data_IF_449872474643
#
_entry.id   IF_449872474643
#
_cell.length_a   1.000
_cell.length_b   1.000
_cell.length_c   1.000
_cell.angle_alpha   90.00
_cell.angle_beta   90.00
_cell.angle_gamma   90.00
#
_symmetry.space_group_name_H-M   'P 1'
#
loop_
_entity.id
_entity.type
_entity.pdbx_description
1 polymer ?
#
# COMPACT_ATOMS: atom_id res chain seq x y z
N UNK A 1 -4.08 1.76 -37.81
CA UNK A 1 -3.25 2.71 -37.20
C UNK A 1 -2.78 2.47 -35.96
N UNK A 2 -1.51 1.90 -35.92
CA UNK A 2 -1.46 2.06 -34.07
C UNK A 2 -1.84 3.41 -34.01
N UNK A 3 -2.08 3.15 -32.96
CA UNK A 3 -2.52 4.38 -31.48
C UNK A 3 -0.81 4.36 -30.79
N UNK A 4 -0.42 5.55 -30.59
CA UNK A 4 0.57 5.89 -30.22
C UNK A 4 0.47 5.74 -28.74
N UNK A 5 -0.23 4.91 -28.11
CA UNK A 5 -0.15 4.82 -26.55
C UNK A 5 1.15 5.29 -25.76
N UNK A 6 0.84 6.35 -24.78
CA UNK A 6 1.76 6.73 -23.88
C UNK A 6 2.38 5.59 -23.40
N UNK A 7 3.58 5.35 -23.04
CA UNK A 7 4.24 4.12 -22.13
C UNK A 7 4.90 5.21 -20.52
N UNK A 8 4.34 4.17 -19.52
CA UNK A 8 4.90 4.39 -17.74
C UNK A 8 5.80 3.67 -17.70
N UNK A 9 7.55 4.02 -17.60
CA UNK A 9 8.52 3.78 -17.32
C UNK A 9 8.78 3.56 -15.94
N UNK A 10 9.19 2.75 -15.09
CA UNK A 10 9.55 2.84 -13.69
C UNK A 10 11.06 2.90 -14.27
N UNK A 11 11.33 3.99 -12.91
CA UNK A 11 12.96 4.02 -12.31
C UNK A 11 13.22 3.37 -11.75
N UNK A 12 13.96 2.13 -12.10
CA UNK A 12 14.66 1.10 -10.67
C UNK A 12 15.57 1.64 -9.88
N UNK A 13 16.89 2.54 -11.16
CA UNK A 13 17.71 2.99 -9.83
C UNK A 13 17.65 3.45 -8.62
N UNK A 14 16.48 3.99 -8.54
CA UNK A 14 15.98 4.19 -6.85
C UNK A 14 15.95 3.15 -6.08
N UNK A 15 15.78 2.40 -6.74
CA UNK A 15 14.81 0.69 -5.31
C UNK A 15 16.03 0.21 -4.24
N UNK A 16 17.08 0.71 -4.61
CA UNK A 16 18.50 0.26 -3.19
C UNK A 16 18.49 1.69 -2.58
N UNK A 17 17.58 2.45 -2.71
CA UNK A 17 17.81 3.84 -1.53
C UNK A 17 16.45 4.52 -1.33
N UNK A 18 15.69 3.80 -1.63
CA UNK A 18 14.04 3.49 -1.46
C UNK A 18 13.79 3.69 0.35
N UNK A 19 13.27 4.40 0.80
CA UNK A 19 12.65 4.45 2.28
C UNK A 19 12.00 2.88 2.26
N UNK A 20 11.70 2.99 3.92
CA UNK A 20 11.09 1.68 4.20
C UNK A 20 9.72 1.98 5.71
N UNK A 21 8.96 2.85 4.99
CA UNK A 21 7.57 3.56 6.07
C UNK A 21 7.45 2.33 6.67
N UNK A 22 6.80 2.86 7.68
CA UNK A 22 4.79 2.12 8.02
C UNK A 22 3.98 2.20 7.29
N UNK A 23 3.33 1.17 6.26
CA UNK A 23 2.03 1.46 5.98
C UNK A 23 0.80 0.61 6.23
N UNK A 24 0.11 2.01 6.40
CA UNK A 24 -1.50 1.87 7.52
C UNK A 24 -2.75 1.75 5.87
N UNK A 25 -3.02 0.74 5.77
CA UNK A 25 -4.41 0.78 5.35
C UNK A 25 -5.39 1.09 6.10
N UNK A 26 -5.98 2.46 6.09
CA UNK A 26 -7.08 2.71 7.01
C UNK A 26 -9.23 2.32 6.35
N UNK A 27 -10.27 1.84 7.00
CA UNK A 27 -11.24 1.76 6.83
C UNK A 27 -11.92 3.26 6.34
N UNK A 28 -11.54 4.22 5.80
CA UNK A 28 -12.22 5.57 5.68
C UNK A 28 -11.18 5.83 4.88
N UNK A 29 -11.92 6.71 3.85
CA UNK A 29 -11.54 7.64 2.91
C UNK A 29 -11.41 9.11 3.35
N UNK A 30 -9.87 9.67 3.00
CA UNK A 30 -9.27 11.08 3.71
C UNK A 30 -9.27 11.70 2.35
N UNK A 31 -10.30 13.07 2.27
CA UNK A 31 -9.39 13.54 1.29
C UNK A 31 -8.30 14.28 0.92
N UNK A 32 -7.39 14.45 1.85
CA UNK A 32 -6.41 15.00 1.86
C UNK A 32 -5.34 14.10 1.40
N UNK A 33 -4.31 14.77 0.52
CA UNK A 33 -3.37 13.77 -0.01
C UNK A 33 -2.04 14.19 0.28
N UNK A 34 -2.12 15.13 1.02
CA UNK A 34 -0.45 15.79 1.56
C UNK A 34 0.14 15.01 2.37
N UNK A 35 1.28 15.40 2.89
CA UNK A 35 2.00 15.30 4.13
C UNK A 35 0.97 14.88 5.93
N UNK A 36 1.56 14.43 6.42
CA UNK A 36 0.40 14.45 7.71
C UNK A 36 1.12 13.68 8.74
N UNK A 37 0.89 14.45 10.34
CA UNK A 37 1.50 14.19 11.26
C UNK A 37 1.63 12.74 12.15
N UNK A 38 1.78 11.55 11.07
CA UNK A 38 1.13 10.28 11.29
C UNK A 38 2.23 9.79 12.89
N UNK A 39 3.38 10.32 12.93
CA UNK A 39 4.47 9.97 14.21
C UNK A 39 3.76 10.61 15.45
N UNK A 40 3.16 11.43 15.39
CA UNK A 40 3.36 12.63 16.34
C UNK A 40 1.67 11.48 17.18
N UNK A 41 0.24 11.57 15.94
CA UNK A 41 -0.97 11.60 16.58
C UNK A 41 -1.68 9.92 16.39
N UNK A 42 -0.68 9.34 15.39
CA UNK A 42 -1.44 8.12 15.22
C UNK A 42 -0.37 6.67 15.72
N UNK A 43 0.69 7.18 15.70
CA UNK A 43 1.72 5.69 16.15
C UNK A 43 1.76 5.50 17.70
N UNK A 44 2.00 6.82 18.23
CA UNK A 44 1.89 6.74 19.86
C UNK A 44 1.11 5.52 20.31
N UNK A 45 -0.40 6.26 19.64
CA UNK A 45 -1.50 5.62 20.03
C UNK A 45 -1.87 4.27 19.98
N UNK A 46 -1.08 3.71 18.90
CA UNK A 46 -1.52 2.32 18.34
C UNK A 46 -1.41 1.18 19.74
N UNK A 47 -1.90 0.75 20.32
CA UNK A 47 -1.88 -0.63 21.43
C UNK A 47 -1.76 -1.88 20.64
N UNK A 48 -0.87 -2.68 21.19
CA UNK A 48 -0.32 -4.20 20.23
C UNK A 48 -0.41 -4.96 22.05
N UNK A 49 -0.79 -5.79 21.86
CA UNK A 49 -1.08 -6.69 22.89
C UNK A 49 -1.64 -7.71 22.30
N UNK A 50 -0.79 -9.15 22.86
CA UNK A 50 -1.52 -10.62 22.67
C UNK A 50 -1.65 -10.45 21.49
N UNK A 51 -0.98 -9.99 19.90
CA UNK A 51 -1.80 -10.38 18.53
C UNK A 51 -3.19 -9.37 18.45
N UNK A 52 -3.35 -8.37 19.27
CA UNK A 52 -4.56 -7.64 19.06
C UNK A 52 -4.12 -6.06 19.06
N UNK A 53 -4.14 -5.60 17.31
CA UNK A 53 -3.21 -4.09 17.38
C UNK A 53 -4.77 -3.43 17.46
N UNK A 54 -4.73 -2.03 18.36
CA UNK A 54 -6.19 -1.36 18.59
C UNK A 54 -5.65 -0.23 18.26
N UNK A 55 -6.19 1.20 17.67
CA UNK A 55 -6.16 2.32 17.92
C UNK A 55 -7.03 3.51 17.38
N UNK A 56 -6.90 4.47 17.72
CA UNK A 56 -8.50 5.53 17.69
C UNK A 56 -7.72 6.59 16.78
N UNK A 57 -8.95 6.27 15.60
CA UNK A 57 -8.90 7.34 14.36
C UNK A 57 -9.96 8.40 14.62
N UNK A 58 -10.11 9.53 14.35
CA UNK A 58 -11.14 10.54 14.66
C UNK A 58 -12.43 10.00 15.99
N UNK A 59 -11.74 9.95 16.82
CA UNK A 59 -12.49 8.93 17.86
C UNK A 59 -13.35 7.73 17.81
N UNK A 60 -13.14 6.92 16.57
CA UNK A 60 -13.69 5.96 16.44
C UNK A 60 -12.64 4.86 16.45
N UNK A 61 -12.96 4.15 17.45
CA UNK A 61 -11.84 2.47 17.64
C UNK A 61 -11.76 1.42 15.88
N UNK A 62 -10.23 1.86 16.25
CA UNK A 62 -9.84 0.59 15.22
C UNK A 62 -9.45 -0.60 15.76
N UNK A 63 -9.21 -1.93 14.75
CA UNK A 63 -8.69 -3.48 15.50
C UNK A 63 -8.04 -3.61 14.02
N UNK A 64 -6.99 -4.00 14.19
CA UNK A 64 -6.15 -4.18 12.65
C UNK A 64 -5.01 -5.28 13.10
N UNK A 65 -4.02 -5.64 11.95
CA UNK A 65 -3.81 -7.05 11.92
C UNK A 65 -2.39 -6.13 10.83
N UNK A 66 -1.32 -7.08 11.02
CA UNK A 66 -0.23 -7.49 10.30
C UNK A 66 -0.43 -8.17 9.39
N UNK A 67 -0.83 -7.46 7.91
CA UNK A 67 -0.45 -8.43 6.69
C UNK A 67 0.82 -7.93 5.71
N UNK A 68 0.85 -9.08 5.83
CA UNK A 68 2.87 -9.69 4.51
C UNK A 68 2.43 -9.42 3.36
N UNK A 69 3.24 -8.94 2.61
CA UNK A 69 3.16 -9.45 1.05
C UNK A 69 3.34 -10.68 1.10
N UNK A 70 2.77 -11.44 -0.69
CA UNK A 70 2.71 -12.18 -0.73
C UNK A 70 4.38 -12.72 -1.10
N UNK A 71 4.69 -14.26 -1.09
CA UNK A 71 6.33 -14.42 -1.19
C UNK A 71 6.40 -14.53 -2.56
N UNK A 72 7.84 -13.88 -2.54
CA UNK A 72 8.01 -13.44 -3.84
C UNK A 72 7.64 -12.23 -4.31
N UNK A 73 6.93 -11.71 -3.82
CA UNK A 73 6.59 -9.98 -3.56
C UNK A 73 6.94 -9.25 -2.79
N UNK A 74 7.01 -8.27 -3.25
CA UNK A 74 7.03 -6.63 -2.51
C UNK A 74 6.33 -5.68 -2.77
N UNK A 75 5.89 -4.78 -1.70
CA UNK A 75 5.33 -3.59 -2.02
C UNK A 75 6.51 -2.67 -2.41
N UNK A 76 5.90 -1.59 -3.59
CA UNK A 76 6.40 -0.59 -4.01
C UNK A 76 5.58 1.01 -3.69
N UNK A 77 5.63 2.14 -3.30
CA UNK A 77 5.22 3.26 -3.70
C UNK A 77 6.37 4.09 -4.60
N UNK A 78 4.99 4.61 -5.58
CA UNK A 78 5.42 5.24 -6.71
C UNK A 78 5.20 6.36 -6.45
N UNK A 79 6.33 7.30 -7.16
CA UNK A 79 6.37 8.77 -7.15
C UNK A 79 6.35 9.21 -8.91
N UNK A 80 5.59 10.15 -9.29
CA UNK A 80 5.60 11.03 -10.58
C UNK A 80 5.73 11.97 -9.98
N UNK A 81 7.17 12.44 -10.11
CA UNK A 81 7.87 13.87 -10.00
C UNK A 81 6.91 14.93 -10.55
N UNK A 82 7.17 14.55 -12.25
CA UNK A 82 6.74 15.17 -12.93
C UNK A 82 5.58 15.35 -14.09
N UNK A 83 4.23 15.77 -13.57
CA UNK A 83 3.29 15.59 -14.32
C UNK A 83 3.75 15.77 -15.95
N UNK A 84 2.78 14.77 -16.61
CA UNK A 84 2.47 14.89 -17.86
C UNK A 84 1.71 15.81 -18.16
N UNK A 85 1.97 17.01 -19.42
CA UNK A 85 1.03 17.62 -19.74
C UNK A 85 -0.07 17.56 -20.35
N UNK A 86 0.18 16.18 -21.22
CA UNK A 86 -1.16 15.80 -21.82
C UNK A 86 -0.90 13.84 -21.76
N UNK A 87 -2.16 13.07 -21.92
CA UNK A 87 -2.28 11.91 -22.15
C UNK A 87 -1.24 11.04 -23.10
N UNK A 88 -0.90 11.49 -23.98
CA UNK A 88 0.23 11.41 -25.36
C UNK A 88 1.23 11.11 -24.66
N UNK A 89 2.01 11.68 -23.51
CA UNK A 89 3.57 12.04 -23.35
C UNK A 89 4.09 10.99 -22.36
N UNK A 90 4.54 10.24 -22.62
CA UNK A 90 5.56 9.28 -22.25
C UNK A 90 5.72 9.60 -20.62
N UNK A 91 5.33 9.14 -19.53
CA UNK A 91 5.58 9.57 -18.26
C UNK A 91 6.51 8.25 -17.80
N UNK A 92 7.26 9.04 -16.37
CA UNK A 92 8.67 8.43 -16.36
C UNK A 92 8.01 8.42 -14.18
N UNK A 93 8.23 7.61 -13.55
CA UNK A 93 7.66 7.26 -12.17
C UNK A 93 8.89 6.65 -11.56
N UNK A 94 9.54 6.76 -10.41
CA UNK A 94 10.53 6.40 -9.26
C UNK A 94 9.56 6.21 -8.42
N UNK A 95 10.79 4.77 -7.47
CA UNK A 95 10.31 3.99 -6.74
C UNK A 95 10.99 5.45 -5.36
N UNK A 96 9.73 5.31 -4.86
CA UNK A 96 10.02 6.94 -3.76
C UNK A 96 10.20 5.66 -1.94
N UNK A 97 9.43 4.59 -2.00
CA UNK A 97 9.23 3.22 -0.68
C UNK A 97 9.06 2.49 -1.19
N UNK A 98 9.64 0.96 -0.39
CA UNK A 98 9.75 0.19 -0.18
C UNK A 98 8.73 -1.10 0.95
N UNK A 99 7.98 -1.35 0.93
CA UNK A 99 7.48 -2.12 2.20
C UNK A 99 7.28 -3.74 1.75
N UNK A 100 7.59 -4.66 2.82
CA UNK A 100 7.04 -6.08 2.81
C UNK A 100 6.01 -6.84 3.64
N UNK A 101 5.20 -5.38 4.13
CA UNK A 101 4.08 -5.57 5.30
C UNK A 101 3.28 -4.59 5.10
N UNK A 102 1.93 -4.37 5.87
CA UNK A 102 1.42 -3.42 5.79
C UNK A 102 0.51 -3.61 7.17
N UNK A 103 -0.56 -2.43 7.82
CA UNK A 103 -0.94 -2.94 8.85
C UNK A 103 -2.11 -2.60 7.98
N UNK A 104 -3.55 -3.39 8.17
CA UNK A 104 -4.95 -3.16 8.13
C UNK A 104 -5.50 -3.25 8.79
N UNK A 105 -6.30 -2.01 9.37
CA UNK A 105 -7.55 -1.47 10.00
C UNK A 105 -8.77 -1.61 10.06
N UNK A 106 -9.54 -2.25 10.58
CA UNK A 106 -11.05 -2.41 10.14
C UNK A 106 -11.93 -1.92 11.35
N UNK A 107 -12.97 -1.55 11.19
CA UNK A 107 -13.89 -1.23 11.95
C UNK A 107 -14.59 -1.54 12.97
N UNK A 108 -13.65 -1.44 14.36
CA UNK A 108 -14.34 -2.55 15.47
C UNK A 108 -14.49 -3.98 15.65
N UNK A 109 -14.22 -4.69 14.24
CA UNK A 109 -13.64 -5.78 14.28
C UNK A 109 -12.61 -6.22 13.76
N UNK A 110 -12.14 -7.55 14.59
CA UNK A 110 -10.80 -7.67 13.95
C UNK A 110 -10.44 -8.03 12.58
N UNK A 111 -9.79 -7.92 11.85
CA UNK A 111 -9.12 -8.42 10.74
C UNK A 111 -9.27 -9.69 10.10
N UNK A 112 -9.97 -10.44 9.30
CA UNK A 112 -10.29 -11.63 9.03
C UNK A 112 -10.16 -12.27 7.70
N UNK A 113 -10.07 -13.42 7.63
CA UNK A 113 -9.58 -14.16 6.12
C UNK A 113 -10.43 -13.53 4.91
N UNK A 114 -11.91 -13.22 5.43
CA UNK A 114 -12.62 -12.90 4.19
C UNK A 114 -12.79 -11.28 4.15
N UNK A 115 -11.93 -10.98 4.88
CA UNK A 115 -12.16 -9.38 4.47
C UNK A 115 -10.90 -9.26 2.89
N UNK A 116 -11.82 -8.62 1.85
CA UNK A 116 -11.41 -8.45 0.62
C UNK A 116 -9.84 -8.10 0.21
N UNK A 117 -8.80 -7.76 0.95
CA UNK A 117 -7.52 -7.18 0.74
C UNK A 117 -6.76 -8.32 1.36
N UNK A 118 -7.17 -8.87 2.40
CA UNK A 118 -6.24 -10.62 3.06
C UNK A 118 -6.89 -11.52 2.17
N UNK A 119 -7.56 -11.29 1.01
CA UNK A 119 -8.50 -12.28 -0.07
C UNK A 119 -7.62 -12.19 -1.14
N UNK A 120 -7.36 -10.84 -1.30
CA UNK A 120 -6.43 -10.42 -2.67
C UNK A 120 -4.90 -10.79 -2.59
N UNK A 121 -4.48 -10.81 -1.35
CA UNK A 121 -2.50 -11.10 -1.03
C UNK A 121 -2.81 -13.17 -1.44
N UNK A 122 -3.87 -13.36 -1.33
CA UNK A 122 -3.90 -14.76 -2.12
C UNK A 122 -3.79 -14.96 -3.30
N UNK A 123 -4.27 -13.72 -4.29
CA UNK A 123 -4.21 -14.01 -5.80
C UNK A 123 -3.05 -14.00 -6.39
N UNK A 124 -1.81 -13.53 -6.43
CA UNK A 124 -0.54 -13.73 -6.94
C UNK A 124 -0.04 -15.55 -7.17
N UNK A 125 -0.22 -15.92 -5.95
CA UNK A 125 -0.23 -17.24 -6.24
C UNK A 125 -1.14 -17.97 -6.66
N UNK A 126 -2.68 -17.91 -6.30
CA UNK A 126 -3.16 -18.68 -8.05
C UNK A 126 -3.14 -18.05 -9.46
N UNK A 127 -2.25 -16.82 -9.61
CA UNK A 127 -1.77 -16.59 -11.06
C UNK A 127 -0.74 -16.74 -11.60
N UNK A 128 -0.28 -17.04 -10.45
CA UNK A 128 1.28 -18.05 -11.10
C UNK A 128 0.90 -19.41 -11.59
N UNK A 129 0.06 -20.04 -10.49
CA UNK A 129 -0.27 -21.32 -10.95
C UNK A 129 -1.63 -21.66 -12.22
N UNK A 130 -1.89 -20.91 -12.48
CA UNK A 130 -3.11 -20.35 -14.19
C UNK A 130 -1.75 -19.95 -15.13
N UNK A 131 -0.92 -19.35 -15.09
CA UNK A 131 0.11 -18.52 -15.70
C UNK A 131 1.03 -19.66 -16.21
N UNK A 132 0.94 -20.47 -15.70
CA UNK A 132 2.43 -21.31 -16.17
C UNK A 132 1.58 -22.80 -17.34
N UNK A 133 0.41 -23.01 -17.26
CA UNK A 133 -0.28 -23.49 -18.02
C UNK A 133 -0.44 -23.29 -19.57
#
# INVERSE_FOLDING_TARGET
MCSNASVITVQLGSLGQADKPQIHLLPCEIEHDGPAEVSRYFTPTVKDHKNEMSVSFRGRGLKGAEINCPQGYTGLVLKEDNKAASDQEDRTVRISSVFHRFTYWNLETKPNSDDGVVMAMTWPALAEAVSVC
#
